data_IF_289305270473
#
_entry.id   IF_289305270473
#
_cell.length_a   1.000
_cell.length_b   1.000
_cell.length_c   1.000
_cell.angle_alpha   90.00
_cell.angle_beta   90.00
_cell.angle_gamma   90.00
#
_symmetry.space_group_name_H-M   'P 1'
#
loop_
_entity.id
_entity.type
_entity.pdbx_description
1 polymer ?
#
# COMPACT_ATOMS: atom_id res chain seq x y z
N UNK A 1 22.44 7.29 -1.93
CA UNK A 1 21.78 8.43 -3.01
C UNK A 1 22.05 7.86 -4.59
N UNK A 2 23.86 7.78 -4.50
CA UNK A 2 24.17 7.15 -5.83
C UNK A 2 23.87 6.37 -6.63
N UNK A 3 23.31 4.61 -5.99
CA UNK A 3 22.62 3.87 -6.05
C UNK A 3 21.01 4.11 -7.23
N UNK A 4 20.46 4.99 -6.63
CA UNK A 4 19.04 5.26 -7.43
C UNK A 4 19.12 5.82 -8.45
N UNK A 5 20.58 6.93 -8.54
CA UNK A 5 20.24 7.22 -9.59
C UNK A 5 20.66 6.48 -10.35
N UNK A 6 21.68 5.63 -10.65
CA UNK A 6 22.60 4.69 -11.55
C UNK A 6 21.07 3.94 -12.15
N UNK A 7 20.02 3.21 -11.25
CA UNK A 7 18.72 2.63 -11.92
C UNK A 7 18.13 3.19 -12.51
N UNK A 8 17.44 4.33 -11.85
CA UNK A 8 16.78 5.28 -12.38
C UNK A 8 16.70 6.25 -14.11
N UNK A 9 18.32 6.34 -14.42
CA UNK A 9 18.64 6.76 -15.01
C UNK A 9 17.69 7.94 -15.37
N UNK A 10 17.67 8.96 -14.53
CA UNK A 10 16.73 9.88 -14.82
C UNK A 10 16.95 10.67 -15.80
N UNK A 11 16.68 11.59 -16.72
CA UNK A 11 16.68 12.19 -17.76
C UNK A 11 17.42 11.49 -19.18
N UNK A 12 17.63 10.44 -18.92
CA UNK A 12 18.53 9.41 -19.90
C UNK A 12 17.38 8.73 -20.81
N UNK A 13 18.40 8.14 -21.80
CA UNK A 13 17.01 7.09 -23.11
C UNK A 13 16.67 5.60 -22.38
N UNK A 14 17.36 5.22 -20.96
CA UNK A 14 17.29 4.23 -20.19
C UNK A 14 16.05 4.32 -18.91
N UNK A 15 15.71 5.71 -19.09
CA UNK A 15 14.36 6.11 -18.14
C UNK A 15 14.51 5.41 -17.20
N UNK A 16 14.24 4.64 -16.42
CA UNK A 16 13.34 3.81 -15.35
C UNK A 16 13.45 2.39 -15.97
N UNK A 17 13.87 2.12 -16.91
CA UNK A 17 14.14 0.45 -17.51
C UNK A 17 14.41 -0.38 -16.66
N UNK A 18 15.83 -0.76 -15.45
CA UNK A 18 16.15 -0.92 -14.43
C UNK A 18 15.37 -1.31 -13.74
N UNK A 19 14.62 -0.28 -13.33
CA UNK A 19 13.21 -0.60 -12.29
C UNK A 19 12.53 -1.21 -12.72
N UNK A 20 11.63 -1.30 -13.81
CA UNK A 20 10.64 -2.17 -14.67
C UNK A 20 11.03 -3.10 -14.74
N UNK A 21 12.34 -3.51 -15.11
CA UNK A 21 13.03 -5.11 -15.09
C UNK A 21 12.89 -5.54 -13.58
N UNK A 22 13.05 -4.52 -12.81
CA UNK A 22 13.24 -5.64 -11.19
C UNK A 22 11.89 -5.50 -10.86
N UNK A 23 11.06 -4.57 -11.20
CA UNK A 23 9.19 -4.90 -11.29
C UNK A 23 9.42 -6.64 -11.69
N UNK A 24 9.18 -6.46 -12.97
CA UNK A 24 9.48 -7.85 -13.61
C UNK A 24 9.81 -9.05 -12.85
N UNK A 25 11.09 -9.24 -12.23
CA UNK A 25 11.81 -10.06 -11.53
C UNK A 25 10.79 -10.38 -10.37
N UNK A 26 10.76 -9.09 -9.58
CA UNK A 26 9.89 -9.22 -8.27
C UNK A 26 8.62 -10.18 -8.54
N UNK A 27 7.68 -10.12 -9.41
CA UNK A 27 6.07 -10.77 -9.66
C UNK A 27 6.31 -11.85 -9.96
N UNK A 28 7.63 -12.42 -11.61
CA UNK A 28 7.51 -13.41 -12.11
C UNK A 28 9.03 -14.11 -11.77
N UNK A 29 9.87 -13.85 -10.94
CA UNK A 29 11.15 -14.41 -11.07
C UNK A 29 10.94 -15.74 -10.14
N UNK A 30 11.74 -16.62 -10.84
CA UNK A 30 12.31 -18.07 -10.34
C UNK A 30 13.85 -18.25 -10.70
N UNK A 31 14.16 -18.48 -9.15
CA UNK A 31 14.06 -19.19 -8.42
C UNK A 31 13.67 -18.20 -7.39
N UNK A 32 13.62 -18.62 -5.97
CA UNK A 32 13.53 -17.49 -4.83
C UNK A 32 14.16 -16.27 -4.66
N UNK A 33 15.15 -16.79 -5.01
CA UNK A 33 16.35 -15.75 -4.41
C UNK A 33 16.95 -14.41 -5.23
N UNK A 34 15.98 -14.73 -6.43
CA UNK A 34 15.97 -13.90 -7.99
C UNK A 34 14.73 -12.78 -7.15
N UNK A 35 13.76 -13.24 -7.22
CA UNK A 35 12.79 -11.96 -6.40
C UNK A 35 12.95 -11.28 -4.98
N UNK A 36 13.52 -12.08 -4.38
CA UNK A 36 14.16 -11.48 -3.57
C UNK A 36 15.14 -10.42 -3.21
N UNK A 37 16.12 -10.63 -3.80
CA UNK A 37 17.09 -9.49 -4.43
C UNK A 37 16.38 -8.23 -5.34
N UNK A 38 15.49 -8.90 -5.92
CA UNK A 38 14.67 -7.60 -6.91
C UNK A 38 14.13 -6.69 -6.03
N UNK A 39 13.45 -7.48 -4.47
CA UNK A 39 12.64 -6.93 -3.71
C UNK A 39 13.34 -6.07 -2.71
N UNK A 40 14.65 -6.57 -2.45
CA UNK A 40 15.36 -5.72 -1.43
C UNK A 40 15.90 -4.23 -2.45
N UNK A 41 15.98 -4.59 -3.52
CA UNK A 41 16.66 -3.73 -4.02
C UNK A 41 15.42 -2.46 -4.50
N UNK A 42 14.30 -2.67 -5.03
CA UNK A 42 12.98 -2.25 -5.05
C UNK A 42 12.50 -1.68 -4.00
N UNK A 43 12.64 -2.10 -2.55
CA UNK A 43 12.10 -1.40 -1.40
C UNK A 43 13.22 -0.71 -1.30
N UNK A 44 14.68 -0.30 -1.17
CA UNK A 44 15.45 0.91 -1.45
C UNK A 44 15.45 2.02 -2.36
N UNK A 45 15.07 1.40 -3.31
CA UNK A 45 14.61 2.53 -4.30
C UNK A 45 13.41 3.26 -4.25
N UNK A 46 12.14 2.41 -3.63
CA UNK A 46 11.06 2.97 -3.51
C UNK A 46 11.68 3.97 -1.68
N UNK A 47 12.01 4.09 -0.97
CA UNK A 47 12.37 4.85 -0.30
C UNK A 47 12.76 6.50 -0.85
N UNK A 48 13.32 6.48 -2.06
CA UNK A 48 13.71 7.25 -2.85
C UNK A 48 12.73 8.78 -3.10
N UNK A 49 12.35 9.70 -3.33
CA UNK A 49 11.58 10.59 -4.15
C UNK A 49 11.93 10.10 -5.55
N UNK A 50 13.24 10.04 -6.10
CA UNK A 50 13.30 10.03 -7.57
C UNK A 50 12.82 7.98 -7.60
N UNK A 51 12.86 7.09 -7.19
CA UNK A 51 12.94 6.30 -7.15
C UNK A 51 11.22 6.02 -7.38
N UNK A 52 10.32 6.32 -6.04
CA UNK A 52 8.91 6.24 -6.39
C UNK A 52 8.16 6.80 -7.38
N UNK A 53 8.90 8.36 -7.73
CA UNK A 53 8.77 8.35 -9.41
C UNK A 53 8.80 7.91 -10.19
N UNK A 54 9.91 7.28 -10.32
CA UNK A 54 9.90 6.14 -11.51
C UNK A 54 9.48 5.52 -11.61
N UNK A 55 8.89 4.56 -10.45
CA UNK A 55 7.97 3.05 -10.12
C UNK A 55 6.59 3.83 -10.76
N UNK A 56 6.15 4.62 -10.13
CA UNK A 56 5.06 5.13 -10.67
C UNK A 56 4.51 6.36 -12.19
N UNK A 57 5.35 6.32 -12.63
CA UNK A 57 5.27 6.98 -14.21
C UNK A 57 5.57 5.82 -14.89
N UNK A 58 5.80 4.56 -14.57
CA UNK A 58 6.05 3.56 -15.18
C UNK A 58 5.07 2.84 -15.69
N UNK A 59 3.84 2.70 -16.88
CA UNK A 59 3.16 2.19 -16.88
C UNK A 59 3.07 0.44 -16.89
N UNK A 60 1.92 0.40 -15.47
CA UNK A 60 1.85 -0.82 -15.39
C UNK A 60 2.60 -1.46 -14.57
N UNK A 61 3.34 -0.81 -13.92
CA UNK A 61 4.00 -1.05 -12.82
C UNK A 61 3.42 -1.79 -11.31
N UNK A 62 2.52 -0.47 -11.56
CA UNK A 62 1.61 -0.54 -10.24
C UNK A 62 0.64 -1.61 -10.47
N UNK A 63 -0.19 -1.71 -11.61
CA UNK A 63 -1.10 -3.27 -11.76
C UNK A 63 0.13 -4.61 -11.62
N UNK A 64 1.21 -4.36 -12.12
CA UNK A 64 2.41 -5.87 -11.83
C UNK A 64 2.41 -5.83 -10.41
N UNK A 65 2.51 -4.90 -9.52
CA UNK A 65 2.66 -5.11 -7.93
C UNK A 65 1.43 -5.66 -7.40
N UNK A 66 0.41 -5.12 -7.86
CA UNK A 66 -1.10 -5.06 -6.88
C UNK A 66 -1.56 -6.59 -7.25
N UNK A 67 -1.27 -6.69 -8.68
CA UNK A 67 -2.17 -8.25 -8.69
C UNK A 67 -1.17 -9.63 -8.02
N UNK A 68 0.34 -9.51 -8.13
CA UNK A 68 0.72 -10.81 -7.11
C UNK A 68 0.73 -10.59 -5.92
N UNK A 69 0.65 -8.88 -5.35
CA UNK A 69 -0.02 -8.87 -3.66
C UNK A 69 -1.23 -9.88 -3.39
N UNK A 70 -2.00 -9.61 -4.17
CA UNK A 70 -3.28 -10.58 -3.98
C UNK A 70 -3.19 -11.89 -4.41
N UNK A 71 -2.43 -12.33 -5.33
CA UNK A 71 -2.56 -13.82 -5.59
C UNK A 71 -1.68 -14.49 -5.51
N UNK A 72 -0.18 -14.05 -4.95
CA UNK A 72 0.63 -15.14 -4.25
C UNK A 72 0.57 -15.62 -3.92
N UNK A 73 0.95 -16.81 -3.44
CA UNK A 73 0.96 -17.98 -2.36
C UNK A 73 2.61 -17.61 -1.65
N UNK A 74 3.16 -16.80 -1.85
CA UNK A 74 4.43 -16.80 -1.71
C UNK A 74 4.46 -15.21 -0.33
N UNK A 75 4.41 -15.68 0.64
CA UNK A 75 4.28 -14.65 2.53
C UNK A 75 5.76 -13.75 1.48
N UNK A 76 7.04 -14.17 1.44
CA UNK A 76 8.22 -12.98 1.15
C UNK A 76 7.53 -12.22 -0.20
N UNK A 77 7.14 -12.56 -0.91
CA UNK A 77 6.81 -11.64 -2.34
C UNK A 77 5.57 -10.82 -1.68
N UNK A 78 4.64 -11.26 -0.78
CA UNK A 78 3.81 -9.90 -0.66
C UNK A 78 3.98 -8.91 0.22
N UNK A 79 5.00 -9.82 1.11
CA UNK A 79 5.30 -8.48 2.42
C UNK A 79 6.19 -7.31 1.64
N UNK A 80 6.99 -7.28 0.42
CA UNK A 80 8.13 -7.04 -0.12
C UNK A 80 7.09 -5.60 -1.20
N UNK A 81 6.06 -6.56 -1.85
CA UNK A 81 5.13 -5.66 -2.54
C UNK A 81 4.42 -4.71 -1.42
N UNK A 82 3.40 -5.16 0.04
CA UNK A 82 3.46 -4.26 0.80
C UNK A 82 4.31 -2.96 1.14
N UNK A 83 5.51 -3.70 1.36
CA UNK A 83 6.50 -2.73 1.83
C UNK A 83 6.72 -1.27 0.66
N UNK A 84 7.34 -2.34 -0.47
CA UNK A 84 7.45 -1.08 -1.78
C UNK A 84 5.93 -0.26 -1.68
N UNK A 85 4.84 -0.68 -1.75
CA UNK A 85 3.60 -0.09 -2.21
C UNK A 85 3.18 1.33 -0.41
N UNK A 86 3.71 0.89 0.35
CA UNK A 86 3.70 1.94 1.55
C UNK A 86 4.69 2.86 1.38
N UNK A 87 6.21 2.46 1.07
CA UNK A 87 7.07 3.78 0.45
C UNK A 87 7.06 4.63 -0.26
N UNK A 88 5.78 3.88 -1.40
CA UNK A 88 5.16 5.32 -2.59
C UNK A 88 4.13 5.94 -1.63
N UNK A 89 3.61 5.41 -0.90
CA UNK A 89 2.70 6.38 -0.05
C UNK A 89 2.78 7.54 0.84
N UNK A 90 4.80 7.53 1.10
CA UNK A 90 5.66 8.44 2.00
C UNK A 90 5.13 10.08 1.44
N UNK A 91 5.19 10.25 0.39
CA UNK A 91 4.95 12.09 0.16
C UNK A 91 3.49 11.88 -0.50
N UNK A 92 2.99 13.33 -0.41
CA UNK A 92 1.94 13.68 -1.28
C UNK A 92 1.94 13.56 -2.69
N UNK A 93 2.62 13.90 -3.41
CA UNK A 93 2.84 14.04 -4.68
C UNK A 93 2.45 12.67 -5.12
N UNK A 94 3.35 11.32 -4.86
CA UNK A 94 3.30 10.07 -4.86
C UNK A 94 1.94 9.63 -4.62
N UNK A 95 1.48 9.66 -3.33
CA UNK A 95 0.11 9.42 -3.14
C UNK A 95 -0.97 9.70 -4.02
N UNK A 96 -1.01 10.69 -4.77
CA UNK A 96 -2.19 11.79 -5.67
C UNK A 96 -1.92 10.83 -6.98
N UNK A 97 -0.42 10.61 -7.23
CA UNK A 97 -0.22 9.77 -8.18
C UNK A 97 -0.86 8.25 -8.38
N UNK A 98 -0.94 7.42 -7.22
CA UNK A 98 -1.14 6.38 -6.87
C UNK A 98 -2.66 6.09 -6.74
N UNK A 99 -3.32 7.15 -5.86
CA UNK A 99 -4.77 7.20 -6.35
C UNK A 99 -5.10 7.17 -7.84
N UNK A 100 -4.53 7.75 -8.42
CA UNK A 100 -5.03 8.53 -9.69
C UNK A 100 -4.86 6.99 -10.44
N UNK A 101 -4.12 6.25 -10.15
CA UNK A 101 -3.99 5.39 -11.38
C UNK A 101 -5.12 3.85 -10.01
N UNK A 102 -5.61 4.35 -9.20
CA UNK A 102 -6.64 2.64 -8.80
C UNK A 102 -7.81 3.36 -9.53
N UNK A 103 -8.21 1.96 -10.10
CA UNK A 103 -9.32 1.75 -10.70
C UNK A 103 -9.93 0.38 -10.40
N UNK A 104 -11.27 0.31 -11.38
CA UNK A 104 -12.11 -1.27 -11.49
C UNK A 104 -10.91 -2.51 -12.04
N UNK A 105 -10.09 -2.22 -12.87
CA UNK A 105 -9.17 -3.21 -13.58
C UNK A 105 -8.13 -3.13 -12.49
N UNK A 106 -7.74 -2.02 -11.53
CA UNK A 106 -6.30 -2.11 -10.70
C UNK A 106 -6.74 -1.68 -9.31
N UNK A 107 -7.48 -2.21 -8.65
CA UNK A 107 -8.22 -1.69 -7.50
C UNK A 107 -7.02 -1.27 -6.32
N UNK A 108 -6.33 -0.90 -6.22
CA UNK A 108 -5.54 -0.67 -5.48
C UNK A 108 -5.74 -0.12 -3.82
N UNK A 109 -6.51 0.22 -3.44
CA UNK A 109 -6.64 0.83 -2.50
C UNK A 109 -7.94 -0.64 -1.45
N UNK A 110 -8.54 -0.73 -2.51
CA UNK A 110 -9.20 -2.30 -2.14
C UNK A 110 -8.17 -3.55 -2.07
N UNK A 111 -7.28 -3.69 -2.29
CA UNK A 111 -6.17 -4.64 -2.55
C UNK A 111 -5.50 -4.31 -1.07
N UNK A 112 -5.15 -3.03 -0.70
CA UNK A 112 -4.91 -2.83 0.51
C UNK A 112 -5.46 -3.32 1.62
N UNK A 113 -7.01 -2.77 1.53
CA UNK A 113 -7.81 -3.20 2.69
C UNK A 113 -8.27 -4.21 2.56
N UNK A 114 -8.10 -5.52 2.01
CA UNK A 114 -7.83 -6.99 2.28
C UNK A 114 -7.57 -7.74 3.08
N UNK A 115 -6.30 -7.30 3.27
CA UNK A 115 -5.28 -8.23 4.59
C UNK A 115 -5.81 -7.74 5.74
N UNK A 116 -6.56 -6.58 6.01
CA UNK A 116 -6.32 -5.44 7.44
C UNK A 116 -8.20 -5.09 7.75
N UNK A 117 -8.58 -5.82 7.11
CA UNK A 117 -10.58 -5.97 6.88
C UNK A 117 -11.16 -6.91 8.22
N UNK A 118 -9.87 -8.00 8.30
CA UNK A 118 -10.91 -8.60 9.59
C UNK A 118 -11.48 -9.70 8.77
N UNK A 119 -11.29 -10.08 7.80
CA UNK A 119 -12.12 -11.34 6.71
C UNK A 119 -12.14 -12.61 7.40
N UNK A 120 -12.32 -13.13 7.88
CA UNK A 120 -12.39 -14.77 8.43
C UNK A 120 -12.33 -15.71 7.45
N UNK A 121 -12.64 -15.43 6.26
CA UNK A 121 -12.33 -16.56 5.17
C UNK A 121 -10.92 -16.00 4.32
N UNK A 122 -9.81 -16.34 4.12
CA UNK A 122 -8.39 -15.62 3.75
C UNK A 122 -7.62 -15.10 4.60
N UNK A 123 -7.96 -14.81 5.78
CA UNK A 123 -7.70 -14.38 6.67
C UNK A 123 -5.41 -13.83 6.11
N UNK A 124 -5.03 -13.00 6.16
CA UNK A 124 -3.74 -12.34 5.75
C UNK A 124 -2.79 -12.74 7.20
N UNK A 125 -2.13 -14.22 7.15
CA UNK A 125 -1.41 -14.62 8.18
C UNK A 125 -0.03 -13.69 8.69
N UNK A 126 0.56 -12.91 7.59
CA UNK A 126 1.80 -12.45 7.52
C UNK A 126 1.82 -10.72 7.84
N UNK A 127 2.24 -10.56 9.59
CA UNK A 127 1.92 -9.58 9.91
C UNK A 127 2.88 -8.28 9.35
N UNK A 128 3.86 -8.58 8.18
CA UNK A 128 4.49 -7.81 7.81
C UNK A 128 3.73 -7.43 6.39
N UNK A 129 2.35 -8.26 5.73
CA UNK A 129 1.80 -7.81 4.73
C UNK A 129 0.96 -6.69 5.19
N UNK A 130 -0.02 -7.55 6.07
CA UNK A 130 -0.97 -6.61 7.20
C UNK A 130 -0.07 -5.06 7.53
N UNK A 131 0.79 -4.85 7.81
CA UNK A 131 1.98 -3.46 8.78
C UNK A 131 1.99 -2.85 7.28
N UNK A 132 2.12 -3.38 6.19
CA UNK A 132 2.38 -2.65 5.03
C UNK A 132 1.49 -2.37 4.54
N UNK A 133 0.54 -3.25 4.57
CA UNK A 133 -0.94 -2.53 3.83
C UNK A 133 -1.67 -1.41 4.93
N UNK A 134 -1.95 -1.93 6.40
CA UNK A 134 -2.05 -0.53 7.26
C UNK A 134 -1.81 0.66 7.62
N UNK A 135 -0.21 1.03 7.07
CA UNK A 135 0.86 2.26 6.75
C UNK A 135 0.43 2.58 5.48
N UNK A 136 -0.30 1.99 4.28
CA UNK A 136 -0.05 2.89 3.23
C UNK A 136 -1.67 3.14 3.44
N UNK A 137 -2.52 2.76 4.19
CA UNK A 137 -3.84 3.27 4.07
C UNK A 137 -4.24 4.36 4.88
N UNK A 138 -3.58 4.37 5.75
CA UNK A 138 -3.37 5.24 6.55
C UNK A 138 -2.58 6.52 6.05
N UNK A 139 -1.72 6.34 4.99
CA UNK A 139 -1.14 7.38 4.35
C UNK A 139 -2.25 7.89 3.24
N UNK A 140 -2.74 7.24 3.04
CA UNK A 140 -3.94 7.40 1.43
C UNK A 140 -5.09 8.13 1.87
N UNK A 141 -5.46 7.79 3.28
CA UNK A 141 -6.62 8.88 3.98
C UNK A 141 -6.37 9.63 4.18
N UNK A 142 -4.93 10.60 4.32
CA UNK A 142 -4.52 11.78 4.47
C UNK A 142 -5.04 12.89 2.98
N UNK A 143 -5.32 11.96 1.75
CA UNK A 143 -5.38 12.40 0.82
C UNK A 143 -7.11 12.38 0.55
N UNK A 144 -7.64 13.77 0.09
CA UNK A 144 -9.01 13.58 -0.09
C UNK A 144 -9.75 12.81 -0.85
N UNK A 145 -9.23 12.52 -1.88
CA UNK A 145 -9.33 11.29 -2.83
C UNK A 145 -9.38 9.76 -2.59
N UNK A 146 -8.04 9.66 -1.88
CA UNK A 146 -7.92 8.50 -1.03
C UNK A 146 -9.34 8.50 -0.01
N UNK A 147 -9.80 9.71 0.81
CA UNK A 147 -10.61 9.49 1.81
C UNK A 147 -12.15 8.57 0.86
N UNK A 148 -12.60 9.42 -0.66
CA UNK A 148 -13.62 9.15 -1.22
C UNK A 148 -13.96 7.93 -1.47
N UNK A 149 -12.73 7.17 -2.05
CA UNK A 149 -12.17 5.58 -2.07
C UNK A 149 -12.65 4.91 -1.18
N UNK A 150 -12.16 5.18 -0.21
CA UNK A 150 -12.43 4.47 1.13
C UNK A 150 -13.79 4.36 1.69
N UNK A 151 -14.39 5.62 1.25
CA UNK A 151 -15.89 5.96 2.03
C UNK A 151 -16.95 4.54 0.80
N UNK A 152 -16.40 4.75 -0.48
CA UNK A 152 -16.44 3.67 -1.56
C UNK A 152 -17.04 1.96 -0.88
N UNK A 153 -15.75 1.80 -0.41
CA UNK A 153 -15.29 0.78 -0.15
C UNK A 153 -15.65 0.00 1.05
N UNK A 154 -16.81 1.21 2.17
CA UNK A 154 -17.04 1.44 3.13
C UNK A 154 -15.87 0.65 4.68
N UNK A 155 -14.84 1.34 4.28
CA UNK A 155 -13.57 1.11 4.70
C UNK A 155 -13.50 1.64 6.44
N UNK A 156 -14.44 2.48 6.92
CA UNK A 156 -14.49 2.40 8.27
C UNK A 156 -15.21 1.10 8.96
N UNK A 157 -16.05 0.54 8.36
CA UNK A 157 -16.26 -0.51 8.69
C UNK A 157 -15.42 -2.19 8.72
N UNK A 158 -15.19 -2.13 7.79
CA UNK A 158 -13.90 -3.06 7.69
C UNK A 158 -12.84 -3.02 8.58
N UNK A 159 -12.16 -1.68 8.87
CA UNK A 159 -11.21 -1.55 9.39
C UNK A 159 -11.66 -1.18 11.11
N UNK A 160 -12.46 -1.30 11.45
CA UNK A 160 -13.04 -2.00 13.09
C UNK A 160 -13.37 -3.14 12.56
N UNK A 161 -13.65 -3.97 12.38
CA UNK A 161 -13.68 -5.51 12.23
C UNK A 161 -12.35 -5.72 12.03
N UNK A 162 -11.20 -5.49 11.36
CA UNK A 162 -10.10 -5.82 11.31
C UNK A 162 -9.49 -5.20 12.82
N UNK A 163 -9.63 -4.39 13.61
CA UNK A 163 -9.08 -3.87 14.74
C UNK A 163 -9.31 -5.03 15.33
N UNK A 164 -10.95 -5.25 15.84
CA UNK A 164 -10.94 -6.82 16.91
C UNK A 164 -10.77 -7.43 16.55
N UNK A 165 -9.66 -8.21 15.46
CA UNK A 165 -8.93 -9.36 15.53
C UNK A 165 -8.04 -9.13 15.06
N UNK A 166 -7.27 -7.51 15.49
CA UNK A 166 -5.63 -8.04 15.67
C UNK A 166 -5.03 -7.92 16.76
N UNK A 167 -3.37 -8.47 17.00
CA UNK A 167 -2.86 -8.67 17.53
C UNK A 167 -1.53 -8.04 17.78
N UNK A 168 -1.08 -7.56 16.38
CA UNK A 168 -0.06 -7.08 15.87
C UNK A 168 0.02 -5.27 16.37
N UNK A 169 0.72 -4.71 17.10
CA UNK A 169 0.42 -3.65 17.86
C UNK A 169 0.70 -2.45 16.99
N UNK A 170 1.71 -2.71 15.80
CA UNK A 170 2.05 -1.91 14.84
C UNK A 170 1.30 -1.47 13.83
N UNK A 171 0.19 -2.63 13.71
CA UNK A 171 -1.29 -2.63 13.09
C UNK A 171 -2.19 -1.77 13.62
N UNK A 172 -2.48 -2.52 15.18
CA UNK A 172 -3.25 -1.42 15.88
C UNK A 172 -3.07 -0.20 15.67
N UNK A 173 -2.28 0.50 16.24
CA UNK A 173 -1.85 1.71 15.85
C UNK A 173 -2.00 2.52 14.67
N UNK A 174 -1.58 1.61 13.38
CA UNK A 174 -1.91 2.18 12.15
C UNK A 174 -3.36 2.27 12.00
N UNK A 175 -4.18 1.30 12.72
CA UNK A 175 -5.70 1.21 12.23
C UNK A 175 -6.53 2.28 12.89
N UNK A 176 -5.76 2.53 14.44
CA UNK A 176 -6.57 3.78 15.45
C UNK A 176 -6.01 4.94 14.89
N UNK A 177 -5.04 5.07 13.72
CA UNK A 177 -4.94 6.76 13.40
C UNK A 177 -5.50 6.78 12.19
N UNK A 178 -5.94 5.86 11.45
CA UNK A 178 -6.46 5.79 10.47
C UNK A 178 -8.28 6.02 10.74
N UNK A 179 -8.48 5.69 12.03
CA UNK A 179 -10.08 5.60 12.64
C UNK A 179 -10.58 7.42 13.22
N UNK A 180 -9.50 7.72 13.65
CA UNK A 180 -9.07 9.00 14.20
C UNK A 180 -9.60 10.37 12.77
N UNK A 181 -8.57 10.03 11.47
CA UNK A 181 -8.25 10.40 10.27
C UNK A 181 -9.98 10.58 9.88
N UNK A 182 -10.42 9.41 10.02
CA UNK A 182 -12.23 9.18 9.55
C UNK A 182 -13.40 9.81 10.56
N UNK A 183 -12.96 9.92 11.54
CA UNK A 183 -13.81 10.78 12.56
C UNK A 183 -13.58 11.96 12.42
N UNK A 184 -12.36 12.78 12.02
CA UNK A 184 -12.19 13.72 11.67
C UNK A 184 -13.09 14.60 10.80
N UNK A 185 -13.04 13.60 9.76
CA UNK A 185 -13.63 13.93 8.51
C UNK A 185 -15.35 13.77 7.99
N UNK A 186 -15.38 13.32 8.80
CA UNK A 186 -17.34 12.89 9.29
C UNK A 186 -17.61 11.14 8.39
N UNK A 187 -16.65 10.59 8.60
CA UNK A 187 -16.66 9.06 7.49
C UNK A 187 -16.97 8.13 8.25
N UNK A 188 -17.12 8.25 9.63
CA UNK A 188 -17.60 7.44 10.64
C UNK A 188 -19.30 6.79 10.27
N UNK A 189 -19.97 5.94 9.98
CA UNK A 189 -21.20 5.88 10.56
C UNK A 189 -22.03 6.06 11.72
N UNK A 190 -22.92 7.14 12.48
CA UNK A 190 -23.80 7.61 13.40
C UNK A 190 -23.26 6.82 14.84
N UNK A 191 -23.84 5.65 14.22
CA UNK A 191 -23.90 4.16 15.21
C UNK A 191 -22.45 3.90 15.09
N UNK A 192 -21.58 4.15 15.11
CA UNK A 192 -20.13 4.00 15.16
C UNK A 192 -19.62 5.02 16.36
N UNK A 193 -19.70 6.00 16.09
CA UNK A 193 -19.56 6.96 17.03
C UNK A 193 -19.23 7.13 18.29
N UNK A 194 -18.47 6.77 19.05
CA UNK A 194 -18.29 7.06 21.05
C UNK A 194 -19.19 7.71 20.95
N UNK A 195 -20.35 8.14 22.14
CA UNK A 195 -21.31 8.66 22.33
C UNK A 195 -20.51 9.78 23.22
N UNK A 196 -19.19 9.13 23.68
CA UNK A 196 -18.60 10.66 24.95
C UNK A 196 -17.89 11.93 24.05
N UNK A 197 -18.00 11.50 22.81
CA UNK A 197 -17.35 12.50 21.56
C UNK A 197 -18.03 13.99 21.14
N UNK A 198 -19.42 13.64 21.52
CA UNK A 198 -20.19 14.27 21.44
C UNK A 198 -20.56 15.43 22.45
N UNK A 199 -19.81 15.98 22.95
CA UNK A 199 -20.22 16.94 23.85
C UNK A 199 -19.28 17.80 23.96
N UNK A 200 -18.69 18.44 23.29
CA UNK A 200 -17.53 19.77 23.02
C UNK A 200 -18.03 20.71 21.76
#
# INVERSE_FOLDING_TARGET
EGGVHVLSQEGKPLEGFYIQRLVQLLVSGKPQETYAQAASVLCNVSRHPIGRKVILDRKGSIVNLVTPMLASTCDIRRERIAAIIQNLCCDSESRKKLLALDSEETPIVKALLRPISGAKVNKELSDNVRRGCAGAILLLAKEAEGREIMKKLDAPVLLKQGYELEEESDVCDALEQTGDVFLKHGMVPDDMVPKDVSAE
#
